data_IF_653856427714
#
_entry.id   IF_653856427714
#
_cell.length_a   1.000
_cell.length_b   1.000
_cell.length_c   1.000
_cell.angle_alpha   90.00
_cell.angle_beta   90.00
_cell.angle_gamma   90.00
#
_symmetry.space_group_name_H-M   'P 1'
#
loop_
_entity.id
_entity.type
_entity.pdbx_description
1 polymer ?
#
# COMPACT_ATOMS: atom_id res chain seq x y z
N UNK A 1 -13.11 -11.70 17.86
CA UNK A 1 -11.82 -12.04 16.36
C UNK A 1 -10.51 -11.24 16.68
N UNK A 2 -10.87 -10.04 15.97
CA UNK A 2 -9.22 -9.23 16.19
C UNK A 2 -8.53 -9.23 17.51
N UNK A 3 -9.51 -9.06 18.76
CA UNK A 3 -8.24 -9.36 20.24
C UNK A 3 -7.66 -10.81 19.91
N UNK A 4 -8.31 -11.72 19.64
CA UNK A 4 -7.69 -13.05 19.30
C UNK A 4 -6.53 -13.04 18.44
N UNK A 5 -6.47 -13.07 16.86
CA UNK A 5 -5.32 -12.28 16.18
C UNK A 5 -4.54 -11.45 16.69
N UNK A 6 -4.63 -10.16 17.57
CA UNK A 6 -3.46 -9.10 18.11
C UNK A 6 -3.22 -10.21 19.05
N UNK A 7 -3.29 -10.46 20.01
CA UNK A 7 -2.53 -11.38 20.91
C UNK A 7 -1.46 -12.09 20.48
N UNK A 8 -2.20 -13.01 19.62
CA UNK A 8 -1.08 -13.58 18.72
C UNK A 8 -0.21 -13.03 17.90
N UNK A 9 -0.07 -12.18 17.05
CA UNK A 9 0.62 -11.39 16.82
C UNK A 9 1.59 -10.78 17.29
N UNK A 10 0.90 -9.85 18.66
CA UNK A 10 2.00 -9.46 19.65
C UNK A 10 2.91 -10.74 20.10
N UNK A 11 2.29 -11.90 20.39
CA UNK A 11 3.03 -12.93 21.49
C UNK A 11 4.04 -13.71 20.42
N UNK A 12 3.95 -13.57 18.65
CA UNK A 12 4.53 -14.44 18.18
C UNK A 12 5.65 -13.60 16.74
N UNK A 13 5.26 -12.34 16.40
CA UNK A 13 5.42 -11.92 15.54
C UNK A 13 5.33 -10.29 15.79
N UNK A 14 6.05 -9.57 17.05
CA UNK A 14 5.93 -8.38 17.31
C UNK A 14 6.91 -7.88 16.59
N UNK A 15 6.48 -6.54 16.22
CA UNK A 15 7.49 -6.00 15.50
C UNK A 15 7.72 -6.14 13.86
N UNK A 16 7.32 -7.45 13.25
CA UNK A 16 7.51 -8.07 12.45
C UNK A 16 6.60 -7.63 11.27
N UNK A 17 6.77 -8.10 10.24
CA UNK A 17 5.63 -7.63 9.22
C UNK A 17 4.08 -8.08 9.24
N UNK A 18 4.35 -9.66 9.52
CA UNK A 18 3.05 -10.46 9.40
C UNK A 18 3.19 -11.66 10.53
N UNK A 19 1.97 -12.16 10.98
CA UNK A 19 2.27 -13.42 11.55
C UNK A 19 2.46 -14.24 10.67
N UNK A 20 2.86 -15.93 10.99
CA UNK A 20 2.72 -17.41 10.59
C UNK A 20 1.84 -18.08 11.51
N UNK A 21 0.65 -18.05 11.44
CA UNK A 21 -0.28 -18.55 13.11
C UNK A 21 0.29 -19.97 13.19
N UNK A 22 0.33 -20.85 11.74
CA UNK A 22 0.42 -22.14 11.88
C UNK A 22 1.90 -22.67 12.29
N UNK A 23 2.61 -21.89 12.02
CA UNK A 23 4.54 -21.70 12.46
C UNK A 23 4.70 -21.18 13.99
N UNK A 24 3.89 -20.34 14.42
CA UNK A 24 4.18 -19.60 15.92
C UNK A 24 5.35 -18.85 15.35
N UNK A 25 5.69 -18.05 13.96
CA UNK A 25 6.59 -17.29 14.16
C UNK A 25 6.27 -16.06 12.90
N UNK A 26 7.04 -15.29 12.68
CA UNK A 26 6.59 -13.90 11.89
C UNK A 26 7.29 -14.58 10.26
N UNK A 27 6.25 -13.59 9.61
CA UNK A 27 6.88 -13.28 7.93
C UNK A 27 7.29 -11.78 7.52
N UNK A 28 8.46 -12.03 7.10
CA UNK A 28 8.90 -10.72 6.78
C UNK A 28 9.08 -10.51 4.91
N UNK A 29 8.66 -11.66 4.67
CA UNK A 29 9.46 -11.75 3.14
C UNK A 29 8.24 -11.70 1.82
N UNK A 30 7.68 -10.55 2.14
CA UNK A 30 6.44 -10.34 0.94
C UNK A 30 6.63 -8.96 0.87
N UNK A 31 5.54 -8.36 0.17
CA UNK A 31 5.38 -6.84 -0.63
C UNK A 31 6.12 -6.00 -0.05
N UNK A 32 6.43 -6.13 1.17
CA UNK A 32 6.98 -4.51 2.01
C UNK A 32 8.35 -5.08 1.79
N UNK A 33 8.92 -6.36 1.53
CA UNK A 33 10.47 -6.75 1.24
C UNK A 33 10.59 -7.31 2.99
N UNK A 34 12.15 -7.73 3.25
CA UNK A 34 13.06 -8.92 3.78
C UNK A 34 13.12 -7.68 5.60
N UNK A 35 12.62 -6.61 5.29
CA UNK A 35 12.60 -5.09 6.60
C UNK A 35 11.61 -5.38 7.51
N UNK A 36 11.77 -6.01 8.99
CA UNK A 36 10.42 -5.69 9.80
C UNK A 36 10.20 -4.19 10.22
N UNK A 37 9.21 -3.87 9.03
CA UNK A 37 8.93 -2.46 9.29
C UNK A 37 7.20 -2.81 10.19
N UNK A 38 6.99 -3.43 10.74
CA UNK A 38 5.93 -3.54 11.46
C UNK A 38 4.75 -2.86 11.02
N UNK A 39 4.11 -3.80 9.75
CA UNK A 39 3.28 -3.63 8.98
C UNK A 39 1.69 -3.87 9.53
N UNK A 40 1.82 -5.16 10.18
CA UNK A 40 0.38 -5.26 10.62
C UNK A 40 0.72 -4.53 12.19
N UNK A 41 1.14 -3.75 12.49
CA UNK A 41 1.11 -2.58 13.94
C UNK A 41 0.86 -1.35 13.04
N UNK A 42 1.08 -1.13 12.07
CA UNK A 42 0.47 -0.22 11.15
C UNK A 42 -0.76 0.20 10.77
N UNK A 43 -1.13 -1.05 9.94
CA UNK A 43 -2.31 -1.31 9.40
C UNK A 43 -3.55 -1.83 10.30
N UNK A 44 -3.01 -1.74 11.74
CA UNK A 44 -4.14 -2.81 12.70
C UNK A 44 -4.84 -1.13 13.39
N UNK A 45 -3.93 -0.24 13.75
CA UNK A 45 -3.81 0.86 14.52
C UNK A 45 -5.48 1.45 14.19
N UNK A 46 -6.18 1.69 13.44
CA UNK A 46 -7.03 2.52 13.30
C UNK A 46 -8.29 1.61 13.45
N UNK A 47 -8.43 0.14 13.17
CA UNK A 47 -9.21 -0.75 13.68
C UNK A 47 -9.15 -0.77 14.92
N UNK A 48 -7.71 -1.42 15.46
CA UNK A 48 -7.99 -1.05 17.36
C UNK A 48 -8.74 -0.29 17.57
N UNK A 49 -8.87 1.41 17.39
CA UNK A 49 -9.28 2.39 17.83
C UNK A 49 -10.81 2.52 17.47
N UNK A 50 -11.01 2.16 16.66
CA UNK A 50 -12.48 1.83 16.18
C UNK A 50 -13.27 0.92 16.30
N UNK A 51 -12.50 0.01 17.16
CA UNK A 51 -12.95 -1.38 17.75
C UNK A 51 -13.07 -0.80 19.39
N UNK A 52 -12.32 0.13 20.06
CA UNK A 52 -12.27 0.56 21.44
C UNK A 52 -11.38 -0.33 22.24
N UNK A 53 -10.28 -1.24 21.68
CA UNK A 53 -9.50 -1.39 21.97
C UNK A 53 -7.79 -1.07 22.39
N UNK A 54 -8.49 0.27 23.52
CA UNK A 54 -7.53 1.14 24.00
C UNK A 54 -6.55 0.85 24.31
N UNK A 55 -6.25 -0.36 25.22
CA UNK A 55 -4.93 -0.66 25.77
C UNK A 55 -4.08 -1.28 24.54
N UNK A 56 -4.87 -1.76 23.35
CA UNK A 56 -3.70 -2.58 22.27
C UNK A 56 -3.36 -1.55 20.92
N UNK A 57 -3.95 -0.21 21.15
CA UNK A 57 -3.90 0.87 20.27
C UNK A 57 -3.05 1.75 21.14
N UNK A 58 -2.79 1.48 22.23
CA UNK A 58 -1.94 2.04 23.25
C UNK A 58 -0.39 1.58 22.94
N UNK A 59 -0.37 0.35 22.95
CA UNK A 59 0.96 -0.55 22.68
C UNK A 59 1.17 -0.02 21.58
N UNK A 60 0.18 -0.28 20.02
CA UNK A 60 0.88 -0.05 18.94
C UNK A 60 1.16 1.15 18.58
N UNK A 61 0.49 2.71 19.15
CA UNK A 61 0.88 3.98 19.08
C UNK A 61 2.42 4.13 19.90
N UNK A 62 2.37 3.28 21.11
CA UNK A 62 4.23 3.39 21.29
C UNK A 62 5.04 2.95 20.70
N UNK A 63 4.88 1.57 20.02
CA UNK A 63 6.00 0.87 18.92
C UNK A 63 5.95 1.54 17.94
N UNK A 64 4.70 2.37 17.09
CA UNK A 64 5.04 3.47 16.12
C UNK A 64 5.91 4.59 16.59
N UNK A 65 5.54 5.02 17.38
CA UNK A 65 6.41 5.86 18.02
C UNK A 65 7.82 6.44 18.41
N UNK A 66 8.38 5.58 18.92
CA UNK A 66 9.33 4.65 19.54
C UNK A 66 10.53 4.13 18.23
N UNK A 67 10.00 3.34 17.19
CA UNK A 67 10.16 2.54 15.63
C UNK A 67 10.15 3.69 14.71
N UNK A 68 8.85 3.99 14.78
CA UNK A 68 8.49 4.85 13.77
C UNK A 68 7.83 6.41 14.54
N UNK A 69 9.14 7.43 14.34
CA UNK A 69 9.14 8.74 14.18
C UNK A 69 8.11 9.39 13.59
N UNK A 70 6.87 9.57 13.87
CA UNK A 70 5.88 10.70 12.85
C UNK A 70 5.77 11.92 12.85
N UNK A 71 6.91 12.92 14.10
CA UNK A 71 6.41 14.18 13.94
C UNK A 71 7.29 14.76 13.28
N UNK A 72 8.66 14.00 12.59
CA UNK A 72 9.71 14.41 11.91
C UNK A 72 9.54 14.74 10.28
N UNK A 73 10.16 15.96 9.69
CA UNK A 73 10.06 15.63 8.87
C UNK A 73 10.12 14.38 7.80
N UNK A 74 10.60 13.94 8.60
CA UNK A 74 11.13 12.66 8.12
C UNK A 74 10.27 11.52 7.56
N UNK A 75 8.92 11.12 8.44
CA UNK A 75 8.09 10.12 7.45
C UNK A 75 7.26 11.17 6.16
N UNK A 76 7.05 12.55 6.52
CA UNK A 76 6.60 13.18 4.95
C UNK A 76 7.85 13.17 4.12
N UNK A 77 9.10 13.21 4.19
CA UNK A 77 10.16 12.77 3.72
C UNK A 77 10.38 11.54 3.60
N UNK A 78 9.86 10.63 4.05
CA UNK A 78 9.92 9.00 3.76
C UNK A 78 8.60 8.76 2.64
N UNK A 79 7.84 9.42 3.18
CA UNK A 79 6.50 8.93 2.33
C UNK A 79 6.77 9.93 0.56
N UNK A 80 7.12 11.27 1.10
CA UNK A 80 7.70 11.55 -0.26
C UNK A 80 8.99 10.85 -0.87
N UNK A 81 9.51 10.06 -0.22
CA UNK A 81 10.94 8.72 -0.85
C UNK A 81 10.32 7.84 -1.60
N UNK A 82 9.20 7.03 -0.82
CA UNK A 82 8.43 6.23 -0.98
C UNK A 82 7.71 6.49 -2.57
N UNK A 83 6.70 7.54 -2.52
CA UNK A 83 6.15 7.60 -3.39
C UNK A 83 6.81 8.08 -4.71
N UNK A 84 8.11 8.90 -4.92
CA UNK A 84 9.22 9.29 -5.70
C UNK A 84 9.96 8.19 -6.63
N UNK A 85 10.44 7.22 -5.17
CA UNK A 85 10.77 5.58 -5.81
C UNK A 85 9.79 4.77 -6.56
N UNK A 86 8.17 5.24 -6.24
CA UNK A 86 7.20 4.31 -7.26
C UNK A 86 6.91 5.02 -8.36
N UNK A 87 7.36 6.29 -8.47
CA UNK A 87 6.83 7.35 -9.13
C UNK A 87 7.48 6.49 -10.74
N UNK A 88 8.61 6.19 -11.26
CA UNK A 88 9.11 5.45 -12.75
C UNK A 88 8.79 4.20 -12.25
N UNK A 89 7.91 3.18 -12.02
CA UNK A 89 6.58 2.32 -11.53
C UNK A 89 5.63 3.02 -13.07
N UNK A 90 5.37 4.02 -13.07
CA UNK A 90 4.43 4.04 -13.68
C UNK A 90 4.98 4.07 -15.45
N UNK A 91 4.28 3.11 -16.27
CA UNK A 91 4.99 3.80 -17.74
C UNK A 91 4.38 4.62 -18.18
N UNK A 92 5.51 5.13 -19.01
CA UNK A 92 5.50 6.14 -19.81
C UNK A 92 4.76 6.34 -21.17
N UNK A 93 4.63 4.99 -21.57
CA UNK A 93 3.36 5.18 -22.70
C UNK A 93 2.36 4.93 -22.46
N UNK A 94 2.01 3.99 -21.60
CA UNK A 94 0.32 3.12 -21.14
C UNK A 94 0.08 4.60 -19.93
N UNK A 95 0.64 5.38 -19.09
CA UNK A 95 0.14 6.16 -17.97
C UNK A 95 -0.01 4.87 -16.74
N UNK A 96 0.25 3.72 -16.85
CA UNK A 96 -0.13 3.15 -15.92
C UNK A 96 0.61 2.49 -15.10
N UNK A 97 0.85 2.18 -13.87
CA UNK A 97 2.17 1.88 -13.00
C UNK A 97 2.22 0.04 -13.54
N UNK A 98 3.30 -0.58 -13.43
CA UNK A 98 3.65 -1.91 -13.52
C UNK A 98 3.12 -2.47 -11.69
N UNK A 99 2.37 -4.03 -12.03
CA UNK A 99 2.86 -4.45 -10.42
C UNK A 99 3.67 -4.97 -9.95
N UNK A 100 4.73 -5.05 -10.27
CA UNK A 100 5.92 -5.24 -9.80
C UNK A 100 6.82 -4.09 -9.81
N UNK A 101 7.33 -3.90 -9.66
CA UNK A 101 8.63 -2.87 -9.17
C UNK A 101 9.85 -2.98 -8.75
N UNK A 102 11.14 -3.49 -9.44
CA UNK A 102 12.02 -3.54 -8.81
C UNK A 102 12.94 -2.27 -8.39
N UNK A 103 13.06 -1.94 -7.13
CA UNK A 103 13.50 -0.30 -6.56
C UNK A 103 14.71 -0.23 -7.35
N UNK A 104 16.10 -1.22 -7.29
CA UNK A 104 17.32 -0.60 -7.24
C UNK A 104 17.47 -1.04 -8.44
N UNK A 105 16.92 -1.97 -9.21
CA UNK A 105 16.76 -1.58 -11.21
C UNK A 105 16.13 -0.79 -12.05
N UNK A 106 15.22 -0.31 -10.96
CA UNK A 106 14.24 0.49 -11.67
C UNK A 106 13.37 0.42 -12.89
N UNK A 107 13.05 -0.84 -12.65
CA UNK A 107 12.42 -1.39 -13.58
C UNK A 107 11.18 -2.25 -13.18
N UNK A 108 10.07 -1.80 -14.50
CA UNK A 108 8.66 -2.50 -13.56
C UNK A 108 8.43 -3.48 -15.22
N UNK A 109 7.65 -4.60 -14.12
CA UNK A 109 6.76 -5.53 -14.71
C UNK A 109 5.18 -5.66 -14.23
N UNK A 110 4.50 -6.52 -14.88
CA UNK A 110 3.63 -7.31 -15.16
C UNK A 110 3.71 -8.39 -14.80
N UNK A 111 2.85 -9.36 -13.90
CA UNK A 111 3.46 -10.55 -13.52
C UNK A 111 3.25 -11.70 -14.65
N UNK A 112 3.84 -12.78 -14.81
CA UNK A 112 4.01 -13.60 -15.96
C UNK A 112 3.06 -14.38 -16.44
N UNK A 113 1.96 -14.19 -15.50
CA UNK A 113 0.57 -15.32 -15.22
C UNK A 113 -0.48 -14.09 -15.86
N UNK A 114 -0.41 -12.76 -15.85
CA UNK A 114 -1.12 -11.72 -16.43
C UNK A 114 -0.83 -12.42 -18.02
N UNK A 115 -2.21 -12.22 -18.55
CA UNK A 115 -2.63 -12.35 -20.35
C UNK A 115 -1.72 -11.46 -20.81
N UNK A 116 -1.10 -11.59 -22.09
CA UNK A 116 -0.36 -10.46 -22.06
C UNK A 116 0.23 -9.45 -21.47
N UNK A 117 0.46 -10.00 -20.36
CA UNK A 117 0.84 -8.94 -19.36
C UNK A 117 0.78 -7.50 -19.25
N UNK A 118 -0.70 -7.86 -18.78
CA UNK A 118 -1.72 -6.94 -19.24
C UNK A 118 -1.98 -6.19 -17.57
N UNK A 119 -2.05 -4.83 -17.35
CA UNK A 119 -2.40 -4.34 -15.83
C UNK A 119 -3.53 -4.68 -15.01
N UNK A 120 -3.60 -4.82 -13.25
CA UNK A 120 -4.76 -5.70 -12.66
C UNK A 120 -5.43 -4.26 -12.73
N UNK A 121 -6.42 -4.08 -12.56
CA UNK A 121 -7.27 -3.04 -12.41
C UNK A 121 -7.15 -2.48 -10.84
N UNK A 122 -7.31 -3.41 -10.30
CA UNK A 122 -7.62 -3.56 -8.30
C UNK A 122 -6.04 -2.52 -8.05
N UNK A 123 -5.12 -3.17 -8.61
CA UNK A 123 -3.59 -2.32 -8.25
C UNK A 123 -3.66 -1.01 -9.07
N UNK A 124 -4.14 -0.96 -10.26
CA UNK A 124 -4.19 0.33 -10.93
C UNK A 124 -4.91 1.42 -9.99
N UNK A 125 -6.26 1.06 -9.71
CA UNK A 125 -7.47 1.81 -9.25
C UNK A 125 -7.57 1.86 -7.39
N UNK A 126 -6.43 1.25 -6.77
CA UNK A 126 -6.67 1.75 -5.77
C UNK A 126 -5.45 2.40 -5.35
N UNK A 127 -4.54 3.22 -5.59
CA UNK A 127 -3.39 4.17 -5.58
C UNK A 127 -3.59 5.35 -5.70
N UNK A 128 -5.04 5.74 -5.67
CA UNK A 128 -5.48 6.84 -6.27
C UNK A 128 -5.53 7.77 -4.91
N UNK A 129 -6.17 7.60 -3.66
CA UNK A 129 -6.49 8.34 -2.35
C UNK A 129 -4.53 8.57 -1.61
N UNK A 130 -4.09 7.50 -1.85
CA UNK A 130 -2.47 7.60 -1.33
C UNK A 130 -1.94 8.99 -1.94
N UNK A 131 -2.14 8.87 -3.32
CA UNK A 131 -1.11 9.93 -4.23
C UNK A 131 -1.82 11.06 -4.11
N UNK A 132 -3.24 11.15 -3.80
CA UNK A 132 -3.80 12.74 -3.74
C UNK A 132 -3.84 13.12 -2.54
N UNK A 133 -3.94 12.18 -1.48
CA UNK A 133 -3.18 12.79 -0.22
C UNK A 133 -1.94 13.26 -0.10
N UNK A 134 -0.77 12.64 -0.21
CA UNK A 134 0.37 13.19 -0.19
C UNK A 134 0.56 14.26 -1.36
N UNK A 135 -0.12 14.39 -2.52
CA UNK A 135 -0.11 15.17 -3.50
C UNK A 135 -0.44 16.68 -2.31
N UNK A 136 -1.92 16.97 -1.72
CA UNK A 136 -1.75 17.50 -0.82
C UNK A 136 -1.07 18.00 0.30
N UNK A 137 -0.43 17.37 1.34
CA UNK A 137 0.38 17.01 2.44
C UNK A 137 1.83 17.70 1.76
N UNK A 138 1.92 17.60 0.73
CA UNK A 138 3.28 18.43 -0.42
C UNK A 138 3.03 19.54 -0.47
N UNK A 139 2.27 20.20 -1.35
CA UNK A 139 1.77 20.72 -2.23
C UNK A 139 2.65 20.52 -3.55
N UNK A 140 2.73 19.64 -3.69
CA UNK A 140 3.23 18.89 -5.44
C UNK A 140 2.13 18.24 -5.70
N UNK A 141 1.92 18.73 -7.10
CA UNK A 141 0.71 17.94 -7.68
C UNK A 141 0.70 16.78 -8.79
N UNK A 142 2.30 16.82 -8.97
CA UNK A 142 2.81 15.92 -9.60
C UNK A 142 2.47 14.21 -9.42
N UNK A 143 2.12 14.09 -7.96
CA UNK A 143 1.58 13.19 -7.38
C UNK A 143 0.20 12.79 -7.46
N UNK A 144 -0.88 13.72 -7.61
CA UNK A 144 -2.18 13.18 -7.87
C UNK A 144 -2.23 13.67 -9.46
N UNK A 145 -1.36 14.29 -10.45
CA UNK A 145 -1.54 14.53 -11.82
C UNK A 145 -1.14 12.88 -12.29
N UNK A 146 -0.37 12.32 -11.95
CA UNK A 146 0.23 11.24 -12.22
C UNK A 146 -0.90 10.15 -12.43
N UNK A 147 -1.91 9.88 -11.25
CA UNK A 147 -2.61 8.92 -11.04
C UNK A 147 -3.92 9.32 -11.49
N UNK A 148 -4.25 10.52 -11.77
CA UNK A 148 -5.31 11.01 -12.54
C UNK A 148 -5.29 11.04 -13.76
N UNK A 149 -4.08 10.90 -14.81
CA UNK A 149 -3.64 10.22 -15.80
C UNK A 149 -4.26 9.20 -15.97
N UNK A 150 -3.75 8.06 -15.16
CA UNK A 150 -4.78 6.94 -15.49
C UNK A 150 -6.26 6.62 -15.66
N UNK A 151 -7.03 8.14 -14.82
CA UNK A 151 -8.81 7.69 -14.78
C UNK A 151 -9.58 7.50 -16.34
N UNK A 152 -8.93 8.49 -17.49
CA UNK A 152 -9.56 8.17 -18.55
C UNK A 152 -9.14 6.76 -19.03
N UNK A 153 -8.53 6.52 -18.76
CA UNK A 153 -8.06 4.87 -19.38
C UNK A 153 -9.01 3.84 -18.71
N UNK A 154 -9.23 4.00 -17.72
CA UNK A 154 -10.04 3.22 -16.80
C UNK A 154 -11.47 3.53 -16.88
N UNK A 155 -11.91 4.68 -17.19
CA UNK A 155 -13.25 5.41 -17.46
C UNK A 155 -13.64 5.00 -18.81
N UNK A 156 -13.16 4.68 -19.99
CA UNK A 156 -12.74 4.15 -21.13
C UNK A 156 -13.86 2.57 -21.01
N UNK A 157 -12.90 2.10 -20.19
CA UNK A 157 -12.69 0.35 -20.04
C UNK A 157 -14.21 -0.08 -19.36
N UNK A 158 -14.41 0.68 -18.60
CA UNK A 158 -15.68 0.61 -17.35
C UNK A 158 -16.85 1.12 -18.34
N UNK A 159 -16.71 2.27 -19.29
CA UNK A 159 -18.28 2.59 -20.09
C UNK A 159 -18.39 1.47 -21.04
N UNK A 160 -17.36 1.08 -21.33
CA UNK A 160 -18.01 -0.31 -22.64
C UNK A 160 -18.27 -1.29 -21.84
N UNK A 161 -18.09 -1.44 -21.14
CA UNK A 161 -18.78 -3.01 -20.11
C UNK A 161 -20.51 -2.48 -19.67
N UNK A 162 -20.77 -1.29 -19.52
CA UNK A 162 -21.48 -0.81 -18.87
C UNK A 162 -22.36 -0.46 -20.12
N UNK A 163 -21.77 -0.37 -21.06
CA UNK A 163 -22.65 -0.29 -22.56
C UNK A 163 -23.24 -1.56 -22.93
N UNK A 164 -22.20 -2.62 -22.73
CA UNK A 164 -22.65 -3.65 -23.06
C UNK A 164 -23.90 -4.55 -21.97
N UNK A 165 -23.62 -4.16 -21.28
CA UNK A 165 -24.82 -4.91 -19.96
C UNK A 165 -26.36 -4.03 -20.50
N UNK A 166 -25.94 -3.24 -21.18
CA UNK A 166 -27.71 -2.14 -21.56
C UNK A 166 -28.17 -2.54 -23.02
N UNK A 167 -27.47 -3.80 -23.31
CA UNK A 167 -27.96 -4.60 -25.19
C UNK A 167 -28.08 -5.95 -24.12
N UNK A 168 -28.54 -6.56 -23.45
CA UNK A 168 -29.12 -8.02 -22.88
C UNK A 168 -30.44 -7.78 -22.28
#
# INVERSE_FOLDING_TARGET
MTKHAWDNYVKYAWGHNELRPKSRTFHDTDILGRVPLGATIVDSIDTLYIMGLEKEYEQASKWIKDNLDFSDAFYLDRAQSVIDNLLPAFDLKSGLPFSLYNLQQKKGRNPHWASNQCYILSEVGTLHMEFQYISELLGQPKYSEIVSSSLPILWVDLSIHVEMSLFF
#
